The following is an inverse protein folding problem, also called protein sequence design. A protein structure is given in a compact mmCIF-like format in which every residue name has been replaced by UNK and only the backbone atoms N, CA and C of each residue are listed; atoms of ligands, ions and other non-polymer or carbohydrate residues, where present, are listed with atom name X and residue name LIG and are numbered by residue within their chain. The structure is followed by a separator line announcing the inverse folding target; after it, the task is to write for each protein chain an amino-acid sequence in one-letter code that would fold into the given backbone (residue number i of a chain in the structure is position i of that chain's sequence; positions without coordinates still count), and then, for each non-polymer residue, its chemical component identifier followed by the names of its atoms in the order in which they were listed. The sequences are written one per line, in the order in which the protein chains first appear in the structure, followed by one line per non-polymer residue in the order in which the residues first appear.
data_IF_740154091704
#
_entry.id   IF_740154091704
#
_cell.length_a   1.000
_cell.length_b   1.000
_cell.length_c   1.000
_cell.angle_alpha   90.00
_cell.angle_beta   90.00
_cell.angle_gamma   90.00
#
_symmetry.space_group_name_H-M   'P 1'
#
loop_
_entity.id
_entity.type
_entity.pdbx_description
1 polymer ?
#
# COMPACT_ATOMS: atom_id res chain seq x y z
N UNK A 1 27.61 -24.24 -40.40
CA UNK A 1 26.53 -25.05 -40.88
C UNK A 1 25.58 -25.51 -39.09
N UNK A 2 24.88 -24.23 -39.04
CA UNK A 2 23.68 -24.45 -38.36
C UNK A 2 22.52 -25.71 -38.63
N UNK A 3 22.25 -26.40 -37.44
CA UNK A 3 21.76 -27.88 -37.33
C UNK A 3 19.89 -26.99 -37.90
N UNK A 4 19.45 -27.24 -38.63
CA UNK A 4 18.14 -26.69 -39.25
C UNK A 4 16.70 -28.13 -38.89
N UNK A 5 16.32 -27.17 -37.39
CA UNK A 5 15.18 -27.97 -36.26
C UNK A 5 14.46 -28.45 -37.29
N UNK A 6 13.18 -29.53 -37.46
CA UNK A 6 12.97 -30.22 -38.18
C UNK A 6 11.52 -29.31 -37.34
N UNK A 7 10.22 -29.69 -38.26
CA UNK A 7 9.25 -28.79 -38.34
C UNK A 7 8.37 -29.27 -36.78
N UNK A 8 8.64 -30.84 -36.79
CA UNK A 8 8.09 -31.14 -35.31
C UNK A 8 8.87 -30.60 -34.01
N UNK A 9 9.88 -30.49 -34.06
CA UNK A 9 10.52 -29.70 -32.82
C UNK A 9 10.18 -28.50 -32.51
N UNK A 10 10.23 -27.65 -33.86
CA UNK A 10 9.75 -26.31 -33.26
C UNK A 10 8.05 -26.39 -33.42
N UNK A 11 7.17 -27.26 -33.54
CA UNK A 11 6.32 -27.15 -33.13
C UNK A 11 6.01 -27.70 -30.93
N UNK A 12 6.49 -28.54 -30.85
CA UNK A 12 6.80 -28.66 -29.75
C UNK A 12 7.37 -27.63 -28.75
N UNK A 13 8.32 -27.11 -29.20
CA UNK A 13 8.71 -25.75 -28.75
C UNK A 13 8.07 -24.95 -28.63
N UNK A 14 7.29 -24.34 -29.74
CA UNK A 14 5.98 -23.71 -29.36
C UNK A 14 5.14 -23.53 -29.08
N UNK A 15 4.08 -25.29 -28.65
CA UNK A 15 3.51 -25.42 -27.63
C UNK A 15 3.85 -25.49 -26.28
N UNK A 16 5.29 -25.70 -26.10
CA UNK A 16 6.14 -25.30 -24.23
C UNK A 16 6.16 -24.09 -24.11
N UNK A 17 6.61 -23.35 -25.11
CA UNK A 17 6.29 -21.89 -24.97
C UNK A 17 4.92 -21.47 -24.55
N UNK A 18 4.07 -21.29 -25.10
CA UNK A 18 2.70 -20.90 -24.71
C UNK A 18 2.01 -21.68 -23.87
N UNK A 19 2.48 -23.24 -23.18
CA UNK A 19 2.20 -23.55 -21.75
C UNK A 19 2.94 -22.47 -21.07
N UNK A 20 4.68 -22.23 -20.92
CA UNK A 20 5.18 -21.45 -19.74
C UNK A 20 4.77 -20.37 -19.44
N UNK A 21 4.08 -19.82 -20.79
CA UNK A 21 3.13 -18.45 -21.15
C UNK A 21 2.26 -17.91 -20.00
N UNK A 22 1.37 -18.68 -20.39
CA UNK A 22 -0.12 -19.27 -19.31
C UNK A 22 0.16 -19.48 -18.35
N UNK A 23 1.36 -20.75 -17.91
CA UNK A 23 1.60 -20.88 -16.50
C UNK A 23 1.58 -19.54 -15.48
N UNK A 24 2.69 -18.66 -16.47
CA UNK A 24 3.00 -17.73 -15.98
C UNK A 24 2.13 -16.50 -15.62
N UNK A 25 1.05 -15.95 -16.60
CA UNK A 25 0.29 -15.06 -16.87
C UNK A 25 -1.19 -15.47 -15.54
N UNK A 26 -1.01 -16.85 -15.65
CA UNK A 26 -1.91 -17.55 -14.36
C UNK A 26 -1.57 -17.01 -12.88
N UNK A 27 -0.40 -17.20 -12.88
CA UNK A 27 0.31 -16.98 -11.54
C UNK A 27 0.37 -15.21 -10.95
N UNK A 28 0.85 -14.81 -11.97
CA UNK A 28 0.96 -13.53 -11.93
C UNK A 28 -0.67 -13.04 -11.71
N UNK A 29 -1.26 -13.03 -12.01
CA UNK A 29 -2.78 -13.07 -11.41
C UNK A 29 -3.41 -12.93 -10.55
N UNK A 30 -2.67 -14.52 -9.40
CA UNK A 30 -2.99 -14.81 -8.24
C UNK A 30 -2.66 -13.72 -7.23
N UNK A 31 -1.04 -13.62 -7.31
CA UNK A 31 -0.51 -13.09 -6.92
C UNK A 31 -1.20 -11.31 -6.75
N UNK A 32 -1.28 -10.98 -7.51
CA UNK A 32 -2.13 -9.13 -7.54
C UNK A 32 -3.56 -9.50 -6.64
N UNK A 33 -3.99 -10.30 -7.05
CA UNK A 33 -5.59 -10.70 -6.14
C UNK A 33 -4.96 -10.53 -4.16
N UNK A 34 -4.14 -11.41 -3.86
CA UNK A 34 -3.82 -11.29 -2.85
C UNK A 34 -3.49 -10.34 -2.12
N UNK A 35 -2.49 -9.27 -3.13
CA UNK A 35 -1.82 -8.31 -2.20
C UNK A 35 -3.20 -7.22 -2.30
N UNK A 36 -4.14 -7.13 -2.79
CA UNK A 36 -5.01 -6.17 -3.25
C UNK A 36 -6.37 -6.77 -1.33
N UNK A 37 -6.02 -7.98 -1.41
CA UNK A 37 -7.18 -8.46 -0.47
C UNK A 37 -6.58 -8.52 0.69
N UNK A 38 -4.99 -8.73 1.10
CA UNK A 38 -4.51 -8.32 2.32
C UNK A 38 -4.26 -6.87 2.53
N UNK A 39 -4.07 -5.72 1.43
CA UNK A 39 -4.14 -4.45 1.58
C UNK A 39 -5.14 -3.69 2.29
N UNK A 40 -6.54 -4.60 1.51
CA UNK A 40 -8.13 -4.08 1.97
C UNK A 40 -7.81 -4.82 3.66
N UNK A 41 -7.52 -6.45 4.12
CA UNK A 41 -7.42 -6.46 5.22
C UNK A 41 -7.07 -5.53 6.76
N UNK A 42 -5.84 -5.09 6.15
CA UNK A 42 -4.67 -4.29 6.99
C UNK A 42 -5.37 -2.67 6.93
N UNK A 43 -6.06 -1.99 6.18
CA UNK A 43 -6.54 -1.11 5.74
C UNK A 43 -7.97 -0.63 6.57
N UNK A 44 -9.06 -1.83 6.79
CA UNK A 44 -9.64 -2.12 7.67
C UNK A 44 -9.03 -1.67 8.98
N UNK A 45 -8.41 -2.92 9.32
CA UNK A 45 -7.80 -3.01 10.78
C UNK A 45 -7.55 -1.76 11.44
N UNK A 46 -6.49 -1.18 10.56
CA UNK A 46 -5.79 0.15 10.95
C UNK A 46 -6.61 1.64 10.64
N UNK A 47 -7.93 1.33 9.85
CA UNK A 47 -9.27 2.40 10.19
C UNK A 47 -9.58 2.24 11.19
N UNK A 48 -10.07 1.22 12.15
CA UNK A 48 -10.68 1.00 13.06
C UNK A 48 -9.37 1.41 14.32
N UNK A 49 -8.28 0.92 14.30
CA UNK A 49 -7.44 1.19 15.39
C UNK A 49 -7.59 2.61 15.83
N UNK A 50 -7.99 3.42 14.19
CA UNK A 50 -7.66 5.24 14.32
C UNK A 50 -8.97 5.64 14.94
N UNK A 51 -9.75 4.84 14.42
CA UNK A 51 -11.35 5.34 14.81
C UNK A 51 -11.94 5.21 16.71
N UNK A 52 -10.84 4.43 17.18
CA UNK A 52 -11.20 4.00 18.58
C UNK A 52 -9.75 4.44 19.14
N UNK A 53 -9.28 5.45 18.66
CA UNK A 53 -8.27 6.27 19.42
C UNK A 53 -7.08 5.26 20.10
N UNK A 54 -6.89 4.09 19.43
CA UNK A 54 -5.42 3.46 19.66
C UNK A 54 -3.93 3.72 19.59
N UNK A 55 -3.90 5.16 19.57
CA UNK A 55 -2.89 5.65 19.75
C UNK A 55 -1.92 5.22 20.32
N UNK A 56 -0.66 5.30 19.99
CA UNK A 56 0.87 4.89 21.09
C UNK A 56 1.44 5.96 21.50
N UNK A 57 1.85 5.78 22.46
CA UNK A 57 2.50 7.11 23.40
C UNK A 57 4.05 6.79 22.82
N UNK A 58 4.50 6.95 21.61
CA UNK A 58 5.79 7.09 21.23
C UNK A 58 6.92 7.53 22.40
N UNK A 59 6.94 8.06 23.16
CA UNK A 59 7.83 8.50 24.07
C UNK A 59 8.14 7.42 25.18
N UNK A 60 7.25 6.84 25.48
CA UNK A 60 6.80 5.11 26.35
C UNK A 60 7.56 4.27 25.64
N UNK A 61 8.06 4.60 24.12
CA UNK A 61 8.24 3.20 23.61
C UNK A 61 9.90 2.93 23.97
N UNK A 62 10.72 1.59 24.08
CA UNK A 62 11.58 1.64 24.12
C UNK A 62 12.48 2.01 22.63
N UNK A 63 11.80 2.35 21.67
CA UNK A 63 12.46 2.20 20.27
C UNK A 63 12.37 3.73 20.23
N UNK A 64 12.01 4.92 21.34
CA UNK A 64 11.69 6.04 20.88
C UNK A 64 12.66 7.21 19.96
N UNK A 65 13.90 6.64 20.48
CA UNK A 65 15.09 7.47 19.76
C UNK A 65 15.26 6.27 18.66
N UNK A 66 15.43 5.77 18.16
CA UNK A 66 14.99 5.04 16.39
C UNK A 66 13.66 5.49 15.89
N UNK A 67 12.43 5.79 16.17
CA UNK A 67 11.77 6.23 15.51
C UNK A 67 11.93 7.55 15.47
N UNK A 68 12.45 8.56 16.55
CA UNK A 68 12.93 9.55 15.97
C UNK A 68 13.56 9.94 15.08
N UNK A 69 14.86 9.19 14.76
CA UNK A 69 15.56 9.29 13.98
C UNK A 69 15.20 8.87 12.44
N UNK A 70 14.48 7.73 12.48
CA UNK A 70 13.73 7.78 11.40
C UNK A 70 12.85 8.54 10.76
N UNK A 71 12.15 9.17 11.50
CA UNK A 71 11.25 10.48 11.02
C UNK A 71 12.29 11.48 11.03
N UNK A 72 13.25 12.10 11.69
CA UNK A 72 14.05 12.86 10.71
C UNK A 72 14.48 13.02 9.94
N UNK A 73 14.60 11.98 9.36
CA UNK A 73 15.20 11.06 7.74
C UNK A 73 14.50 10.68 6.84
N UNK A 74 13.25 10.76 7.30
CA UNK A 74 12.09 10.08 6.26
C UNK A 74 10.97 11.05 6.28
N UNK A 75 10.89 11.90 7.39
CA UNK A 75 9.29 12.68 7.65
C UNK A 75 9.17 13.55 6.22
N UNK A 76 7.80 13.91 5.91
CA UNK A 76 7.38 14.79 4.59
C UNK A 76 7.19 16.23 5.70
N UNK A 77 7.70 17.43 5.32
CA UNK A 77 7.85 18.34 5.63
C UNK A 77 6.85 19.09 6.08
N UNK A 78 6.02 19.48 7.40
CA UNK A 78 5.22 20.02 8.15
C UNK A 78 3.86 19.00 8.12
N UNK A 79 3.93 17.65 8.38
CA UNK A 79 3.71 16.48 8.74
C UNK A 79 3.38 16.41 9.95
N UNK A 80 2.82 16.04 10.68
CA UNK A 80 2.48 15.22 11.88
C UNK A 80 2.68 13.45 12.19
N UNK A 81 3.19 12.72 12.43
CA UNK A 81 3.37 11.82 12.65
C UNK A 81 2.70 10.77 13.93
N UNK A 82 1.73 9.78 13.87
CA UNK A 82 1.12 9.09 15.04
C UNK A 82 1.55 7.81 14.66
N UNK A 83 1.79 6.85 15.56
CA UNK A 83 2.28 5.70 15.99
C UNK A 83 1.10 4.52 15.74
N UNK A 84 0.47 3.76 15.36
CA UNK A 84 -0.27 2.57 15.74
C UNK A 84 -0.05 1.28 15.51
N UNK A 85 -0.33 0.34 16.88
CA UNK A 85 0.12 -0.98 16.97
C UNK A 85 -1.24 -1.95 16.40
N UNK A 86 -1.01 -2.77 15.03
CA UNK A 86 -2.14 -3.27 14.50
C UNK A 86 -1.89 -4.80 14.43
N UNK A 87 -2.97 -5.45 13.98
CA UNK A 87 -2.69 -6.85 13.39
C UNK A 87 -2.89 -7.97 14.77
N UNK A 88 -3.26 -9.49 14.86
CA UNK A 88 -3.54 -10.15 16.02
C UNK A 88 -1.94 -10.04 16.15
N UNK A 89 -1.99 -9.83 17.89
CA UNK A 89 -0.45 -10.10 18.97
C UNK A 89 0.02 -8.30 18.55
N UNK A 90 -0.49 -7.35 17.50
CA UNK A 90 -0.47 -6.06 17.12
C UNK A 90 1.56 -6.48 16.41
N UNK A 91 1.35 -7.31 15.29
CA UNK A 91 2.36 -7.62 14.37
C UNK A 91 2.66 -6.78 13.70
N UNK A 92 2.18 -5.42 13.87
CA UNK A 92 2.85 -4.44 12.47
C UNK A 92 2.56 -3.21 13.50
N UNK A 93 3.65 -2.15 13.22
CA UNK A 93 3.56 -0.68 13.59
C UNK A 93 3.54 0.00 12.17
N UNK A 94 2.52 1.06 12.63
CA UNK A 94 2.00 2.07 11.14
C UNK A 94 2.52 3.48 12.00
N UNK A 95 3.35 4.02 10.95
CA UNK A 95 3.34 5.33 11.36
C UNK A 95 2.30 6.38 10.23
N UNK A 96 1.59 7.12 10.92
CA UNK A 96 0.55 7.60 10.24
C UNK A 96 0.20 9.44 9.71
N UNK A 97 1.00 9.55 8.97
CA UNK A 97 1.08 11.25 8.30
C UNK A 97 -0.22 12.13 8.60
N UNK A 98 -0.42 12.69 9.28
CA UNK A 98 -1.34 14.20 9.10
C UNK A 98 -0.91 15.09 8.65
N UNK A 99 -1.65 15.89 8.54
CA UNK A 99 -1.35 17.54 8.59
C UNK A 99 -3.60 18.16 8.54
N UNK A 100 -4.01 18.76 9.49
CA UNK A 100 -5.05 19.13 9.81
C UNK A 100 -6.11 18.67 8.88
N UNK A 101 -6.82 18.70 8.15
CA UNK A 101 -8.27 17.55 7.38
C UNK A 101 -7.75 17.63 5.86
N UNK A 102 -6.59 17.44 5.41
CA UNK A 102 -5.56 17.48 4.34
C UNK A 102 -5.84 15.15 3.92
N UNK A 103 -6.31 14.87 3.11
CA UNK A 103 -5.69 13.72 2.61
C UNK A 103 -4.19 13.13 1.95
N UNK A 104 -3.95 13.00 2.56
CA UNK A 104 -2.47 12.30 2.96
C UNK A 104 -2.12 11.22 2.01
N UNK A 105 -2.01 11.00 0.77
CA UNK A 105 -1.48 9.73 0.32
C UNK A 105 -0.06 9.15 0.95
N UNK A 106 1.05 10.09 1.00
CA UNK A 106 2.20 10.06 1.15
C UNK A 106 3.18 9.86 1.96
N UNK A 107 4.13 8.83 2.17
CA UNK A 107 4.69 8.45 3.58
C UNK A 107 4.55 8.36 4.58
N UNK A 108 3.23 7.58 4.68
CA UNK A 108 2.99 6.79 6.09
C UNK A 108 4.01 5.70 5.77
N UNK A 109 4.08 5.01 6.72
CA UNK A 109 5.17 3.95 7.22
C UNK A 109 4.22 2.60 7.55
N UNK A 110 4.80 0.78 7.03
CA UNK A 110 3.89 0.25 7.89
C UNK A 110 5.88 -0.55 8.28
N UNK A 111 5.55 -1.17 9.37
CA UNK A 111 7.18 -2.07 10.00
C UNK A 111 6.77 -3.40 10.59
N UNK A 112 6.91 -4.18 10.21
CA UNK A 112 7.18 -5.47 11.38
C UNK A 112 7.40 -5.71 12.87
N UNK A 113 6.58 -5.87 13.62
CA UNK A 113 7.05 -6.15 15.31
C UNK A 113 7.90 -7.38 15.63
N UNK A 114 8.86 -7.31 15.60
CA UNK A 114 9.78 -8.84 15.90
C UNK A 114 9.86 -9.11 17.24
N UNK A 115 9.62 -9.77 17.85
CA UNK A 115 9.84 -10.16 19.57
C UNK A 115 9.59 -8.94 20.06
N UNK A 116 9.03 -8.02 20.30
CA UNK A 116 7.87 -6.69 20.65
C UNK A 116 8.35 -5.36 20.42
N UNK A 117 9.48 -5.45 19.62
CA UNK A 117 10.85 -4.59 18.95
C UNK A 117 10.24 -4.24 17.28
N UNK A 118 10.00 -3.11 17.35
CA UNK A 118 9.65 -2.20 15.95
C UNK A 118 10.85 -2.60 15.39
N UNK A 119 10.84 -3.41 13.83
CA UNK A 119 12.02 -3.28 12.77
C UNK A 119 12.28 -1.86 11.85
N UNK A 120 12.36 -0.78 12.30
CA UNK A 120 12.38 0.04 11.70
C UNK A 120 13.52 0.17 10.20
N UNK A 121 14.42 -0.76 10.25
CA UNK A 121 14.97 -1.11 9.81
C UNK A 121 14.51 -1.96 8.02
N UNK A 122 13.21 -2.02 8.67
CA UNK A 122 12.62 -3.17 7.47
C UNK A 122 11.05 -2.26 6.89
N UNK A 123 11.09 -0.74 7.41
CA UNK A 123 10.10 -0.40 7.22
C UNK A 123 9.37 0.32 5.93
N UNK A 124 8.28 0.01 5.21
CA UNK A 124 7.62 0.47 4.15
C UNK A 124 7.08 1.45 3.80
N UNK A 125 7.47 2.39 2.69
CA UNK A 125 6.69 3.68 2.88
C UNK A 125 5.59 3.13 1.64
N UNK A 126 4.65 4.01 2.48
CA UNK A 126 2.52 4.00 0.98
C UNK A 126 3.35 4.20 -0.02
N UNK A 127 4.50 5.44 -0.19
CA UNK A 127 5.03 5.64 -1.69
C UNK A 127 6.46 6.59 -1.57
N UNK A 128 6.95 6.80 -2.54
CA UNK A 128 8.36 7.18 -2.50
C UNK A 128 7.92 8.61 -2.39
N UNK A 129 7.55 9.35 -2.58
CA UNK A 129 7.64 11.24 -1.95
C UNK A 129 6.04 11.26 -0.82
N UNK A 130 6.39 12.52 -0.88
CA UNK A 130 5.94 13.54 0.14
C UNK A 130 4.05 14.19 -1.03
N UNK A 131 3.02 13.14 -0.83
CA UNK A 131 2.10 13.09 -1.54
C UNK A 131 0.74 13.74 -1.09
N UNK A 132 0.16 14.82 -1.21
CA UNK A 132 -0.92 15.79 0.05
C UNK A 132 -1.83 16.31 -1.55
N UNK A 133 -3.09 15.86 -1.27
CA UNK A 133 -4.23 15.88 -2.08
C UNK A 133 -4.76 17.28 -1.48
N UNK A 134 -4.39 17.55 -0.23
CA UNK A 134 -5.06 19.23 0.47
C UNK A 134 -6.25 18.52 1.22
N UNK A 135 -7.33 19.69 1.31
CA UNK A 135 -8.16 19.05 2.33
C UNK A 135 -9.35 18.70 1.21
N UNK A 136 -10.11 17.68 1.64
CA UNK A 136 -11.43 17.31 0.82
C UNK A 136 -12.74 18.57 0.39
N UNK A 137 -12.94 18.80 -0.34
CA UNK A 137 -13.91 20.35 -0.48
C UNK A 137 -15.14 19.46 -0.40
N UNK A 138 -15.90 20.27 0.46
CA UNK A 138 -17.24 19.51 0.85
C UNK A 138 -18.06 18.56 -0.38
N UNK A 139 -17.98 19.48 -1.85
CA UNK A 139 -19.04 18.59 -2.88
C UNK A 139 -18.24 18.00 -3.72
N UNK A 140 -16.79 17.47 -3.40
CA UNK A 140 -15.52 16.79 -3.88
C UNK A 140 -16.41 15.35 -3.98
N UNK A 141 -16.54 14.39 -4.71
CA UNK A 141 -16.95 13.43 -4.84
C UNK A 141 -15.59 12.43 -4.81
N UNK A 142 -14.85 12.71 -5.15
CA UNK A 142 -13.73 11.92 -5.78
C UNK A 142 -12.14 12.88 -5.49
N UNK A 143 -11.01 12.11 -5.52
CA UNK A 143 -9.71 12.70 -5.32
C UNK A 143 -8.89 11.66 -6.23
N UNK A 144 -7.96 12.21 -6.79
CA UNK A 144 -7.22 11.52 -7.89
C UNK A 144 -5.73 11.49 -7.57
N UNK A 145 -5.12 10.36 -7.55
CA UNK A 145 -3.06 10.25 -7.30
C UNK A 145 -2.70 9.58 -7.97
N UNK A 146 -1.47 9.86 -8.87
CA UNK A 146 -1.08 9.19 -9.69
C UNK A 146 1.04 9.36 -9.28
N UNK A 147 1.63 8.22 -9.47
CA UNK A 147 3.05 8.04 -8.87
C UNK A 147 2.78 7.17 -7.77
N UNK A 148 2.01 6.52 -7.49
CA UNK A 148 2.23 5.37 -6.32
C UNK A 148 3.12 3.78 -6.94
N UNK A 149 3.34 3.23 -5.93
CA UNK A 149 3.67 1.71 -6.10
C UNK A 149 3.35 0.73 -7.35
N UNK A 150 3.15 -0.04 -7.95
CA UNK A 150 2.66 -0.70 -9.03
C UNK A 150 0.75 -1.37 -8.20
N UNK A 151 0.97 -1.25 -6.96
CA UNK A 151 -0.64 -1.67 -6.59
C UNK A 151 -0.92 -0.55 -5.62
N UNK A 152 -2.32 0.14 -5.51
CA UNK A 152 -2.67 0.60 -3.84
C UNK A 152 -2.15 -0.14 -2.98
N UNK A 153 -2.11 0.04 -1.23
CA UNK A 153 -1.74 -0.07 -0.46
C UNK A 153 -2.86 0.18 0.73
N UNK A 154 -2.72 -0.89 1.66
CA UNK A 154 -3.97 0.07 3.29
C UNK A 154 -3.69 1.59 3.59
N UNK A 155 -2.63 2.06 2.92
CA UNK A 155 -2.86 3.80 3.63
C UNK A 155 -3.76 4.40 2.50
N UNK A 156 -4.18 3.83 1.43
CA UNK A 156 -5.37 4.29 0.53
C UNK A 156 -6.58 3.95 1.08
N UNK A 157 -6.96 2.80 1.15
CA UNK A 157 -7.91 2.41 1.89
C UNK A 157 -8.53 3.29 3.32
N UNK A 158 -7.21 3.19 4.07
CA UNK A 158 -7.44 4.28 5.22
C UNK A 158 -7.88 5.34 4.96
N UNK A 159 -6.69 6.28 4.20
CA UNK A 159 -7.49 7.65 3.58
C UNK A 159 -8.54 7.79 3.12
N UNK A 160 -9.26 6.92 2.33
CA UNK A 160 -10.62 7.05 1.85
C UNK A 160 -11.81 6.78 2.86
N UNK A 161 -10.92 6.12 3.55
CA UNK A 161 -12.48 6.03 4.89
C UNK A 161 -12.53 6.86 5.97
N UNK A 162 -11.17 7.29 6.13
CA UNK A 162 -11.28 8.39 7.28
C UNK A 162 -12.24 9.82 6.86
N UNK A 163 -11.77 9.95 5.42
CA UNK A 163 -12.03 11.70 4.88
C UNK A 163 -13.44 10.96 4.16
N UNK A 164 -13.87 10.04 3.77
CA UNK A 164 -15.32 9.79 3.18
C UNK A 164 -15.28 10.29 2.09
N UNK A 165 -14.00 9.85 1.00
CA UNK A 165 -13.98 10.30 -0.46
C UNK A 165 -13.32 8.89 -0.81
N UNK A 166 -13.53 9.08 -2.45
CA UNK A 166 -13.57 8.05 -3.04
C UNK A 166 -11.85 8.35 -3.46
N UNK A 167 -11.14 7.19 -3.88
CA UNK A 167 -9.68 7.27 -3.82
C UNK A 167 -9.61 6.92 -5.37
N UNK A 168 -8.95 7.28 -6.49
CA UNK A 168 -8.72 6.95 -8.21
C UNK A 168 -7.16 6.92 -7.73
N UNK A 169 -6.75 5.85 -7.87
CA UNK A 169 -5.54 5.77 -7.78
C UNK A 169 -4.82 5.20 -9.13
N UNK A 170 -3.58 5.67 -9.65
CA UNK A 170 -2.88 5.93 -10.61
C UNK A 170 -2.00 4.88 -10.69
N UNK A 171 -1.71 3.37 -10.92
CA UNK A 171 -0.08 2.93 -11.03
C UNK A 171 -0.13 2.73 -12.82
N UNK A 172 1.38 2.06 -11.80
CA UNK A 172 1.16 1.07 -13.60
C UNK A 172 0.73 0.13 -14.16
N UNK A 173 0.06 -0.48 -12.78
CA UNK A 173 -0.98 -1.86 -13.65
C UNK A 173 -2.12 -1.41 -14.01
N UNK A 174 -2.85 0.02 -14.22
CA UNK A 174 -4.17 0.59 -14.16
C UNK A 174 -4.32 1.69 -13.20
N UNK A 175 -5.91 2.39 -13.37
CA UNK A 175 -6.46 2.88 -12.80
C UNK A 175 -7.22 2.23 -11.76
N UNK A 176 -6.99 2.30 -10.02
CA UNK A 176 -7.78 1.80 -8.83
C UNK A 176 -8.63 2.80 -8.71
N UNK A 177 -10.12 2.26 -8.39
CA UNK A 177 -10.60 2.46 -7.17
C UNK A 177 -10.23 2.40 -5.70
N UNK A 178 -10.69 3.20 -5.02
CA UNK A 178 -10.69 3.07 -3.26
C UNK A 178 -11.99 3.79 -2.85
N UNK A 179 -12.76 3.26 -2.53
CA UNK A 179 -14.67 3.46 -1.65
C UNK A 179 -15.16 2.56 -1.10
N UNK A 180 -15.74 2.71 -0.26
CA UNK A 180 -16.75 2.04 0.81
C UNK A 180 -16.11 0.57 1.24
N UNK A 181 -14.84 0.91 1.75
CA UNK A 181 -13.37 -0.33 2.09
C UNK A 181 -13.41 -1.24 1.11
N UNK A 182 -13.29 -0.82 -0.01
CA UNK A 182 -12.79 -1.64 -1.14
C UNK A 182 -11.66 -1.25 -1.84
N UNK A 183 -11.37 -1.83 -2.59
CA UNK A 183 -9.99 -1.48 -3.59
C UNK A 183 -10.10 -2.30 -4.71
N UNK A 184 -10.27 -1.57 -6.21
CA UNK A 184 -10.62 -2.61 -6.69
C UNK A 184 -9.86 -1.74 -8.36
N UNK A 185 -9.90 -2.76 -9.53
CA UNK A 185 -9.37 -2.17 -10.59
C UNK A 185 -10.43 -1.27 -11.45
N UNK A 186 -10.48 -0.39 -11.78
CA UNK A 186 -11.39 0.81 -12.42
C UNK A 186 -11.79 -0.38 -13.99
N UNK A 187 -12.27 -0.72 -14.25
CA UNK A 187 -12.80 -1.35 -15.34
C UNK A 187 -12.99 -0.39 -16.44
N UNK A 188 -12.00 -0.61 -17.38
CA UNK A 188 -12.04 0.24 -18.71
C UNK A 188 -13.62 -0.38 -19.43
N UNK A 189 -14.24 0.74 -19.08
CA UNK A 189 -15.49 0.19 -20.52
C UNK A 189 -14.88 -0.05 -21.80
#
# INVERSE_FOLDING_TARGET
KEPELTKREKSVHKLLAVYLLSFTALSSGYAHADELEEAQVWGAMLTDAIQKNMKLNLKKRPEHKAIKKFLKENQCPGIKYEGYLVGEEQQYFYLIGSKGKEVIIGRHFKAPVVDGVIALDSAQSSTKGCLNLGPKAPDVAAMVATHLQPYPNEFHLLQSNIHAVTLYIGTKSGMFVVKDGKMYLSDSK
#
